data_IF_160726713667
#
_entry.id   IF_160726713667
#
_cell.length_a   1.000
_cell.length_b   1.000
_cell.length_c   1.000
_cell.angle_alpha   90.00
_cell.angle_beta   90.00
_cell.angle_gamma   90.00
#
_symmetry.space_group_name_H-M   'P 1'
#
loop_
_entity.id
_entity.type
_entity.pdbx_description
1 polymer ?
#
# COMPACT_ATOMS: atom_id res chain seq x y z
N UNK A 1 2.01 24.68 17.72
CA UNK A 1 1.19 23.84 18.18
C UNK A 1 -0.06 24.52 19.29
N UNK A 2 0.66 25.35 19.67
CA UNK A 2 -0.78 26.56 21.17
C UNK A 2 -1.72 27.03 19.89
N UNK A 3 -1.58 27.04 18.75
CA UNK A 3 -2.62 28.25 18.33
C UNK A 3 -3.64 27.12 17.33
N UNK A 4 -3.39 26.14 17.02
CA UNK A 4 -3.90 25.02 16.59
C UNK A 4 -4.96 24.61 17.87
N UNK A 5 -4.71 24.16 18.73
CA UNK A 5 -5.11 23.68 19.97
C UNK A 5 -6.37 24.71 20.59
N UNK A 6 -5.94 25.99 20.11
CA UNK A 6 -7.12 26.94 21.10
C UNK A 6 -7.60 27.27 19.52
N UNK A 7 -7.47 27.44 18.87
CA UNK A 7 -8.02 27.10 17.63
C UNK A 7 -9.69 26.26 17.71
N UNK A 8 -8.66 24.86 17.60
CA UNK A 8 -9.55 23.86 17.48
C UNK A 8 -10.48 23.84 18.78
N UNK A 9 -10.25 24.37 20.11
CA UNK A 9 -10.76 24.23 21.03
C UNK A 9 -12.12 25.27 21.03
N UNK A 10 -11.87 26.26 20.13
CA UNK A 10 -12.75 27.35 20.36
C UNK A 10 -13.71 27.27 19.14
N UNK A 11 -13.62 26.27 17.74
CA UNK A 11 -14.50 25.49 17.08
C UNK A 11 -15.32 24.75 17.56
N UNK A 12 -14.98 24.35 18.39
CA UNK A 12 -16.22 22.78 19.31
C UNK A 12 -16.36 23.42 20.43
N UNK A 13 -16.34 24.49 20.90
CA UNK A 13 -16.64 24.79 22.61
C UNK A 13 -16.18 24.02 23.72
N UNK A 14 -14.62 23.29 22.91
CA UNK A 14 -14.16 22.75 24.30
C UNK A 14 -12.62 23.55 24.55
N UNK A 15 -12.10 23.00 25.99
CA UNK A 15 -11.22 23.70 26.04
C UNK A 15 -10.13 23.29 25.88
N UNK A 16 -8.91 24.20 25.97
CA UNK A 16 -7.73 23.42 25.13
C UNK A 16 -7.25 22.09 26.12
N UNK A 17 -7.61 21.44 27.12
CA UNK A 17 -7.21 20.97 28.01
C UNK A 17 -8.13 19.98 27.27
N UNK A 18 -9.40 19.88 26.87
CA UNK A 18 -10.42 18.50 27.06
C UNK A 18 -9.79 18.25 25.22
N UNK A 19 -9.50 19.19 24.74
CA UNK A 19 -8.84 18.51 23.42
C UNK A 19 -7.86 17.86 23.45
N UNK A 20 -6.44 18.23 24.10
CA UNK A 20 -5.48 17.40 24.30
C UNK A 20 -6.07 16.03 25.16
N UNK A 21 -6.58 16.21 26.39
CA UNK A 21 -6.90 14.54 26.42
C UNK A 21 -7.45 13.40 25.62
N UNK A 22 -8.41 14.05 24.93
CA UNK A 22 -8.97 13.60 23.72
C UNK A 22 -8.42 12.65 22.86
N UNK A 23 -7.47 14.21 22.23
CA UNK A 23 -6.18 13.42 20.98
C UNK A 23 -5.14 12.80 21.78
N UNK A 24 -4.94 12.44 23.39
CA UNK A 24 -4.14 11.94 23.71
C UNK A 24 -4.43 10.35 23.41
N UNK A 25 -6.07 10.19 24.34
CA UNK A 25 -6.39 8.73 24.67
C UNK A 25 -6.42 7.75 22.80
N UNK A 26 -6.90 8.72 21.77
CA UNK A 26 -7.26 7.97 20.38
C UNK A 26 -6.11 7.06 19.98
N UNK A 27 -4.43 8.04 19.70
CA UNK A 27 -3.44 7.33 19.62
C UNK A 27 -2.88 6.50 20.73
N UNK A 28 -3.18 6.68 22.07
CA UNK A 28 -2.35 5.56 22.96
C UNK A 28 -3.30 4.45 22.73
N UNK A 29 -4.29 4.21 22.21
CA UNK A 29 -4.85 3.08 22.27
C UNK A 29 -4.62 2.18 20.97
N UNK A 30 -3.86 3.01 19.89
CA UNK A 30 -3.01 2.26 18.90
C UNK A 30 -2.08 2.42 18.32
N UNK A 31 -1.27 2.88 19.51
CA UNK A 31 0.44 3.32 19.76
C UNK A 31 0.96 3.66 18.53
N UNK A 32 0.24 4.80 18.16
CA UNK A 32 0.44 6.00 17.60
C UNK A 32 1.24 7.26 18.29
N UNK A 33 0.99 7.52 19.43
CA UNK A 33 1.59 8.37 20.37
C UNK A 33 3.49 8.37 19.98
N UNK A 34 4.04 7.72 19.59
CA UNK A 34 5.21 7.55 19.09
C UNK A 34 5.86 7.24 18.82
N UNK A 35 4.67 6.94 17.69
CA UNK A 35 5.27 6.68 16.15
C UNK A 35 5.98 8.06 15.16
N UNK A 36 6.86 7.65 15.08
CA UNK A 36 7.28 8.89 13.86
C UNK A 36 6.89 8.99 12.46
N UNK A 37 6.15 9.50 11.96
CA UNK A 37 5.14 10.00 10.67
C UNK A 37 6.43 10.30 9.69
N UNK A 38 6.33 9.22 8.82
CA UNK A 38 7.65 9.45 8.12
C UNK A 38 7.47 10.42 6.91
N UNK A 39 8.28 11.66 7.05
CA UNK A 39 8.07 12.47 5.49
C UNK A 39 7.22 11.85 4.03
N UNK A 40 7.70 10.99 3.88
CA UNK A 40 7.50 10.29 2.73
C UNK A 40 6.31 9.22 2.72
N UNK A 41 5.33 8.55 1.76
CA UNK A 41 4.79 7.27 1.75
C UNK A 41 6.10 6.10 1.80
N UNK A 42 5.80 5.23 2.81
CA UNK A 42 6.93 4.29 2.33
C UNK A 42 6.55 3.54 1.07
N UNK A 43 7.98 3.59 0.03
CA UNK A 43 7.68 2.97 -1.27
C UNK A 43 7.39 1.89 -1.44
N UNK A 44 7.14 1.05 -0.45
CA UNK A 44 7.22 -0.39 -0.24
C UNK A 44 5.74 -0.67 -1.58
N UNK A 45 5.83 -1.11 -2.99
CA UNK A 45 5.43 -1.40 -4.07
C UNK A 45 3.75 -1.92 -3.35
N UNK A 46 2.66 -2.01 -3.22
CA UNK A 46 1.27 -2.73 -3.20
C UNK A 46 1.26 -3.92 -3.22
N UNK A 47 0.81 -5.01 -2.27
CA UNK A 47 1.28 -6.48 -2.33
C UNK A 47 0.85 -6.98 -3.79
N UNK A 48 -0.47 -6.30 -4.67
CA UNK A 48 -0.70 -6.44 -6.03
C UNK A 48 -0.07 -5.91 -7.13
N UNK A 49 1.13 -5.12 -6.42
CA UNK A 49 2.00 -4.75 -7.59
C UNK A 49 3.49 -5.52 -7.59
N UNK A 50 3.76 -6.17 -6.68
CA UNK A 50 4.81 -6.95 -6.30
C UNK A 50 4.59 -8.21 -6.82
N UNK A 51 3.12 -8.26 -6.48
CA UNK A 51 2.70 -10.08 -7.49
C UNK A 51 2.49 -9.87 -8.96
N UNK A 52 2.27 -9.05 -9.24
CA UNK A 52 2.25 -8.63 -10.43
C UNK A 52 3.16 -8.69 -11.29
N UNK A 53 3.92 -7.78 -10.33
CA UNK A 53 5.89 -7.96 -10.96
C UNK A 53 6.05 -9.81 -11.09
N UNK A 54 6.35 -10.33 -10.25
CA UNK A 54 6.85 -11.12 -9.95
C UNK A 54 5.89 -12.67 -11.02
N UNK A 55 4.76 -12.29 -11.47
CA UNK A 55 4.45 -12.93 -12.52
C UNK A 55 4.46 -12.99 -13.69
N UNK A 56 5.18 -11.47 -13.67
CA UNK A 56 5.65 -11.07 -15.22
C UNK A 56 6.63 -11.53 -15.72
N UNK A 57 7.34 -11.91 -14.78
CA UNK A 57 8.62 -12.29 -14.62
C UNK A 57 9.03 -14.29 -14.81
N UNK A 58 7.93 -14.53 -13.75
CA UNK A 58 7.82 -16.08 -14.56
C UNK A 58 7.26 -16.27 -15.95
N UNK A 59 6.11 -15.69 -16.23
CA UNK A 59 5.99 -15.78 -17.72
C UNK A 59 7.24 -15.31 -18.38
N UNK A 60 8.24 -14.61 -18.43
CA UNK A 60 8.75 -13.91 -19.27
C UNK A 60 10.32 -15.42 -19.15
N UNK A 61 10.40 -16.09 -18.11
CA UNK A 61 11.16 -16.98 -18.04
C UNK A 61 11.05 -18.29 -18.59
N UNK A 62 9.87 -18.99 -18.71
CA UNK A 62 9.53 -20.04 -19.05
C UNK A 62 9.31 -19.50 -21.23
N UNK A 63 8.50 -18.34 -21.29
CA UNK A 63 8.85 -18.00 -22.69
C UNK A 63 10.60 -17.82 -22.92
N UNK A 64 11.10 -17.34 -22.32
CA UNK A 64 12.94 -17.69 -22.84
C UNK A 64 13.46 -19.08 -23.05
N UNK A 65 12.64 -19.57 -22.08
CA UNK A 65 13.18 -21.16 -22.11
C UNK A 65 12.55 -21.84 -23.29
N UNK A 66 11.82 -20.77 -24.12
CA UNK A 66 11.29 -21.88 -25.01
C UNK A 66 9.34 -22.15 -25.12
N UNK A 67 9.28 -22.06 -23.94
CA UNK A 67 7.62 -22.10 -23.96
C UNK A 67 6.56 -21.66 -24.78
N UNK A 68 5.30 -22.16 -25.16
CA UNK A 68 4.44 -21.25 -25.67
C UNK A 68 3.64 -20.69 -24.58
N UNK A 69 3.37 -20.10 -25.23
CA UNK A 69 2.25 -19.09 -24.26
C UNK A 69 0.94 -19.60 -24.00
N UNK A 70 0.68 -20.95 -24.46
CA UNK A 70 -0.29 -22.07 -23.76
C UNK A 70 0.33 -22.77 -23.13
N UNK A 71 1.42 -23.56 -22.98
CA UNK A 71 2.00 -24.04 -22.05
C UNK A 71 2.57 -23.62 -20.78
N UNK A 72 2.70 -21.84 -20.78
CA UNK A 72 3.36 -21.20 -20.25
C UNK A 72 1.90 -20.90 -19.05
N UNK A 73 0.61 -20.59 -19.92
CA UNK A 73 -0.49 -20.72 -19.48
C UNK A 73 -0.84 -21.89 -18.04
N UNK A 74 -0.77 -23.04 -18.98
CA UNK A 74 -1.12 -24.23 -18.28
C UNK A 74 -0.14 -24.04 -16.97
N UNK A 75 1.20 -24.27 -16.99
CA UNK A 75 2.38 -24.71 -16.07
C UNK A 75 2.03 -23.58 -15.00
N UNK A 76 1.66 -21.90 -15.32
CA UNK A 76 0.73 -20.91 -14.02
C UNK A 76 -0.38 -21.15 -13.90
N UNK A 77 -1.40 -22.26 -14.28
CA UNK A 77 -2.21 -22.44 -14.02
C UNK A 77 -2.96 -20.57 -14.01
N UNK A 78 -2.94 -20.50 -14.83
CA UNK A 78 -3.67 -18.84 -15.67
C UNK A 78 -4.13 -18.80 -16.98
N UNK A 79 -4.72 -18.17 -17.37
CA UNK A 79 -5.68 -17.81 -18.89
C UNK A 79 -4.64 -17.48 -19.88
N UNK A 80 -4.81 -17.76 -21.20
CA UNK A 80 -3.42 -17.45 -21.91
C UNK A 80 -3.95 -16.64 -22.34
N UNK A 81 -4.97 -15.68 -22.00
CA UNK A 81 -5.27 -13.80 -22.53
C UNK A 81 -4.32 -13.31 -21.31
N UNK A 82 -4.07 -13.52 -20.25
CA UNK A 82 -3.71 -13.14 -19.24
C UNK A 82 -1.94 -13.18 -19.56
N UNK A 83 -1.33 -14.36 -20.19
CA UNK A 83 -0.49 -14.68 -20.38
C UNK A 83 0.44 -13.47 -21.64
N UNK A 84 -0.48 -13.55 -22.50
CA UNK A 84 -0.63 -12.35 -23.83
C UNK A 84 -0.74 -10.75 -23.50
N UNK A 85 -2.17 -10.54 -22.29
CA UNK A 85 -1.86 -9.13 -21.89
C UNK A 85 -0.18 -8.66 -21.06
N UNK A 86 0.33 -9.65 -20.40
CA UNK A 86 1.51 -9.42 -19.79
C UNK A 86 2.78 -9.18 -20.93
N UNK A 87 2.36 -10.11 -21.23
CA UNK A 87 3.82 -9.97 -22.38
C UNK A 87 3.70 -8.45 -23.48
N UNK A 88 2.56 -8.21 -23.52
CA UNK A 88 2.36 -7.33 -24.59
C UNK A 88 2.66 -5.49 -23.75
N UNK A 89 2.59 -5.64 -22.63
CA UNK A 89 2.94 -4.49 -21.56
C UNK A 89 4.73 -4.30 -21.73
N UNK A 90 5.37 -5.42 -22.24
CA UNK A 90 6.73 -5.80 -22.30
C UNK A 90 7.23 -4.20 -22.75
#
# INVERSE_FOLDING_TARGET
MTLLTVAYAAERGQTPQQVLDHLVKDPESTGLLCSEIPALPSKTPHPNVAASRELREQIKELVDQGYSQAEVARRLGISRQTVSNRLKKS
#
